data_IF_072942088883
#
_entry.id   IF_072942088883
#
_cell.length_a   1.000
_cell.length_b   1.000
_cell.length_c   1.000
_cell.angle_alpha   90.00
_cell.angle_beta   90.00
_cell.angle_gamma   90.00
#
_symmetry.space_group_name_H-M   'P 1'
#
loop_
_entity.id
_entity.type
_entity.pdbx_description
1 polymer ?
#
# COMPACT_ATOMS: atom_id res chain seq x y z
N UNK A 1 11.76 -35.37 -7.08
CA UNK A 1 12.71 -34.11 -6.21
C UNK A 1 12.52 -34.39 -4.88
N UNK A 2 14.01 -33.76 -4.49
CA UNK A 2 13.98 -33.80 -2.75
C UNK A 2 13.02 -32.70 -2.11
N UNK A 3 12.34 -32.90 -1.51
CA UNK A 3 11.27 -31.53 -0.66
C UNK A 3 12.16 -30.36 -0.63
N UNK A 4 13.97 -30.57 -0.12
CA UNK A 4 14.33 -29.25 -0.10
C UNK A 4 14.70 -28.62 -1.32
N UNK A 5 14.69 -29.27 -2.51
CA UNK A 5 14.47 -28.50 -3.62
C UNK A 5 13.43 -28.03 -3.99
N UNK A 6 12.29 -28.32 -3.85
CA UNK A 6 10.81 -27.38 -3.88
C UNK A 6 11.00 -26.24 -2.91
N UNK A 7 11.03 -25.82 -1.66
CA UNK A 7 10.96 -24.86 -1.04
C UNK A 7 12.88 -23.88 -1.73
N UNK A 8 13.78 -24.04 -1.73
CA UNK A 8 14.66 -23.56 -2.78
C UNK A 8 14.48 -22.47 -3.58
N UNK A 9 13.73 -23.64 -4.70
CA UNK A 9 13.92 -22.99 -5.83
C UNK A 9 12.17 -22.56 -6.07
N UNK A 10 11.28 -23.11 -5.58
CA UNK A 10 9.88 -22.52 -6.02
C UNK A 10 9.67 -21.73 -4.78
N UNK A 11 9.82 -22.08 -3.52
CA UNK A 11 9.24 -21.11 -2.52
C UNK A 11 10.01 -20.01 -1.88
N UNK A 12 11.03 -19.91 -2.02
CA UNK A 12 11.53 -18.80 -1.77
C UNK A 12 11.67 -17.51 -2.77
N UNK A 13 11.78 -18.03 -3.92
CA UNK A 13 11.79 -16.80 -4.72
C UNK A 13 10.70 -15.84 -4.91
N UNK A 14 9.44 -16.25 -5.02
CA UNK A 14 8.43 -15.45 -5.11
C UNK A 14 8.52 -14.46 -3.98
N UNK A 15 8.41 -14.90 -2.87
CA UNK A 15 8.29 -13.50 -1.35
C UNK A 15 9.57 -12.82 -1.67
N UNK A 16 10.13 -13.40 -2.40
CA UNK A 16 11.71 -12.31 -2.42
C UNK A 16 11.58 -10.99 -2.96
N UNK A 17 10.92 -12.11 -4.44
CA UNK A 17 10.94 -11.27 -5.65
C UNK A 17 9.66 -10.00 -5.10
N UNK A 18 8.57 -9.98 -4.84
CA UNK A 18 7.48 -9.49 -4.39
C UNK A 18 7.95 -8.41 -3.33
N UNK A 19 8.46 -9.14 -2.42
CA UNK A 19 9.13 -7.74 -1.10
C UNK A 19 10.06 -7.05 -1.49
N UNK A 20 11.08 -7.49 -2.74
CA UNK A 20 11.92 -6.25 -3.10
C UNK A 20 10.99 -5.63 -3.89
N UNK A 21 9.89 -5.92 -4.93
CA UNK A 21 9.23 -5.10 -5.50
C UNK A 21 8.39 -3.93 -4.49
N UNK A 22 8.01 -4.34 -3.63
CA UNK A 22 6.93 -3.73 -2.60
C UNK A 22 7.59 -2.38 -2.10
N UNK A 23 8.89 -2.66 -1.55
CA UNK A 23 9.64 -1.71 -0.74
C UNK A 23 10.13 -1.01 -1.99
N UNK A 24 10.25 -1.21 -3.25
CA UNK A 24 10.95 0.31 -4.02
C UNK A 24 9.59 1.12 -4.36
N UNK A 25 10.03 2.36 -3.46
CA UNK A 25 8.89 3.71 -4.06
C UNK A 25 8.89 3.87 -5.73
N UNK A 26 7.84 2.90 -6.28
CA UNK A 26 7.01 2.99 -7.41
C UNK A 26 6.37 4.06 -7.43
N UNK A 27 6.63 4.86 -8.82
CA UNK A 27 4.79 5.30 -9.20
C UNK A 27 3.81 4.77 -9.21
N UNK A 28 2.16 5.77 -8.85
CA UNK A 28 1.54 5.45 -7.88
C UNK A 28 0.81 4.25 -9.33
N UNK A 29 0.51 4.05 -10.35
CA UNK A 29 0.43 3.60 -11.12
C UNK A 29 0.98 1.89 -11.39
N UNK A 30 2.17 1.59 -11.67
CA UNK A 30 2.82 0.66 -10.96
C UNK A 30 2.46 -0.03 -9.80
N UNK A 31 2.49 0.86 -8.80
CA UNK A 31 1.83 0.00 -7.46
C UNK A 31 1.07 -0.42 -7.75
N UNK A 32 -0.26 0.17 -7.91
CA UNK A 32 -2.01 -0.06 -8.03
C UNK A 32 -1.59 -1.57 -8.92
N UNK A 33 -0.44 -1.45 -9.70
CA UNK A 33 -0.72 -2.45 -10.70
C UNK A 33 0.31 -3.88 -9.67
N UNK A 34 1.05 -3.48 -8.87
CA UNK A 34 1.83 -4.78 -8.72
C UNK A 34 0.87 -4.87 -7.38
N UNK A 35 -0.11 -4.36 -6.40
CA UNK A 35 -0.76 -4.80 -5.70
C UNK A 35 -1.70 -5.70 -6.14
N UNK A 36 -2.43 -5.45 -7.60
CA UNK A 36 -3.35 -6.58 -7.96
C UNK A 36 -2.29 -7.82 -8.43
N UNK A 37 -1.75 -7.42 -8.53
CA UNK A 37 -0.68 -9.01 -9.22
C UNK A 37 -0.27 -9.52 -7.94
N UNK A 38 0.15 -8.63 -6.82
CA UNK A 38 0.61 -9.44 -5.37
C UNK A 38 -0.93 -10.36 -4.58
N UNK A 39 -1.75 -9.38 -4.70
CA UNK A 39 -3.64 -9.57 -4.57
C UNK A 39 -3.96 -11.38 -4.72
N UNK A 40 -3.56 -11.11 -6.31
CA UNK A 40 -3.83 -12.35 -7.03
C UNK A 40 -3.07 -13.42 -6.54
N UNK A 41 -1.76 -13.47 -6.31
CA UNK A 41 -0.63 -14.15 -6.16
C UNK A 41 -1.00 -14.29 -4.90
N UNK A 42 -1.66 -13.57 -3.88
CA UNK A 42 -1.38 -14.37 -1.96
C UNK A 42 -2.77 -14.70 -1.81
N UNK A 43 -4.13 -14.23 -2.76
CA UNK A 43 -5.36 -14.72 -2.58
C UNK A 43 -5.81 -15.73 -3.22
N UNK A 44 -4.38 -16.64 -3.88
CA UNK A 44 -4.81 -17.08 -5.13
C UNK A 44 -5.59 -19.03 -3.94
N UNK A 45 -6.71 -19.08 -3.85
CA UNK A 45 -7.47 -20.22 -3.27
C UNK A 45 -6.60 -21.88 -3.60
N UNK A 46 -6.62 -22.11 -3.02
CA UNK A 46 -6.34 -23.19 -3.49
C UNK A 46 -7.66 -24.63 -2.81
N UNK A 47 -8.25 -25.23 -3.46
CA UNK A 47 -9.74 -25.93 -2.90
C UNK A 47 -10.63 -24.79 -2.42
N UNK A 48 -10.79 -23.70 -2.23
CA UNK A 48 -11.75 -22.36 -1.62
C UNK A 48 -11.69 -22.10 -0.90
N UNK A 49 -10.74 -22.51 0.31
CA UNK A 49 -10.31 -21.60 1.40
C UNK A 49 -9.41 -21.53 1.69
N UNK A 50 -8.26 -22.46 1.71
CA UNK A 50 -7.08 -22.19 1.45
C UNK A 50 -6.20 -20.88 0.89
N UNK A 51 -5.52 -19.85 1.30
CA UNK A 51 -4.63 -18.92 0.94
C UNK A 51 -3.67 -19.30 0.54
N UNK A 52 -3.37 -19.67 -0.57
CA UNK A 52 -1.74 -19.77 -0.99
C UNK A 52 -0.55 -19.07 0.39
N UNK A 53 -0.78 -18.27 0.75
CA UNK A 53 -0.16 -17.70 1.85
C UNK A 53 -0.14 -18.53 2.92
N UNK A 54 -1.05 -18.73 3.07
CA UNK A 54 -1.05 -19.64 4.69
C UNK A 54 -0.37 -21.13 3.92
N UNK A 55 -0.63 -21.04 2.70
CA UNK A 55 -0.06 -22.84 2.76
C UNK A 55 1.32 -22.94 2.42
N UNK A 56 2.20 -21.59 2.11
CA UNK A 56 3.37 -21.55 2.43
C UNK A 56 3.93 -20.92 3.37
N UNK A 57 3.29 -20.58 4.21
CA UNK A 57 3.60 -20.40 5.80
C UNK A 57 3.89 -21.65 6.12
N UNK A 58 2.78 -22.44 6.23
CA UNK A 58 2.29 -23.97 6.96
C UNK A 58 3.70 -24.70 6.36
N UNK A 59 3.82 -24.61 5.01
CA UNK A 59 5.24 -25.23 4.40
C UNK A 59 6.12 -24.72 5.15
N UNK A 60 6.86 -23.55 5.06
CA UNK A 60 8.07 -23.53 5.40
C UNK A 60 7.87 -23.02 7.17
N UNK A 61 7.03 -23.04 7.51
CA UNK A 61 7.04 -23.23 8.92
C UNK A 61 7.28 -24.67 9.54
N UNK A 62 6.86 -25.80 8.87
CA UNK A 62 7.26 -27.02 9.01
C UNK A 62 9.00 -27.42 8.55
N UNK A 63 9.14 -26.77 7.35
CA UNK A 63 10.71 -26.76 6.99
C UNK A 63 11.68 -26.11 7.81
N UNK A 64 11.35 -25.10 8.70
CA UNK A 64 11.87 -24.15 9.62
C UNK A 64 12.05 -25.06 10.76
N UNK A 65 11.00 -25.86 11.43
CA UNK A 65 10.82 -26.39 12.68
C UNK A 65 11.46 -27.66 12.42
N UNK A 66 11.84 -28.36 10.98
CA UNK A 66 13.04 -29.35 11.06
C UNK A 66 13.94 -29.28 10.81
N UNK A 67 14.15 -27.99 10.14
CA UNK A 67 15.79 -27.64 9.98
C UNK A 67 16.24 -27.09 11.57
N UNK A 68 15.41 -26.64 12.27
CA UNK A 68 15.84 -25.77 13.70
C UNK A 68 16.11 -26.80 14.40
N UNK A 69 15.39 -28.20 14.67
CA UNK A 69 15.35 -29.09 15.56
C UNK A 69 16.51 -29.98 15.05
N UNK A 70 17.16 -30.24 13.65
CA UNK A 70 18.54 -30.74 12.96
C UNK A 70 19.85 -29.81 13.85
N UNK A 71 19.36 -28.37 13.63
CA UNK A 71 20.81 -27.65 13.61
C UNK A 71 20.71 -28.09 15.37
N UNK A 72 19.92 -27.94 16.15
CA UNK A 72 20.10 -27.57 17.64
C UNK A 72 20.42 -29.43 18.09
N UNK A 73 20.10 -30.46 17.00
CA UNK A 73 21.17 -31.52 18.05
C UNK A 73 21.91 -31.32 17.40
N UNK A 74 22.56 -31.11 16.18
CA UNK A 74 24.04 -30.97 15.60
C UNK A 74 24.70 -30.23 16.44
N UNK A 75 24.15 -28.95 17.23
CA UNK A 75 24.89 -27.92 17.85
C UNK A 75 25.60 -28.61 19.41
N UNK A 76 24.75 -29.65 19.90
CA UNK A 76 24.84 -30.26 21.22
C UNK A 76 25.95 -31.37 20.67
N UNK A 77 25.81 -31.77 19.59
CA UNK A 77 26.90 -32.93 19.21
C UNK A 77 28.53 -32.84 19.53
N UNK A 78 28.62 -32.58 20.71
CA UNK A 78 30.40 -32.75 20.86
C UNK A 78 31.27 -33.34 20.01
N UNK A 79 32.30 -32.57 19.24
CA UNK A 79 33.06 -33.17 18.06
C UNK A 79 34.66 -34.21 18.84
N UNK A 80 34.64 -35.28 18.47
CA UNK A 80 35.43 -36.10 19.40
C UNK A 80 37.10 -35.91 19.13
N UNK A 81 37.41 -35.11 20.17
CA UNK A 81 38.64 -35.13 19.75
C UNK A 81 39.79 -35.91 19.03
N UNK A 82 39.77 -37.29 19.06
CA UNK A 82 40.53 -38.49 18.56
C UNK A 82 39.99 -38.66 17.08
N UNK A 83 39.11 -38.10 16.30
CA UNK A 83 38.88 -38.19 14.79
C UNK A 83 40.07 -37.58 13.97
N UNK A 84 40.30 -38.16 13.04
CA UNK A 84 41.33 -37.70 11.94
C UNK A 84 40.80 -37.04 11.50
N UNK A 85 41.84 -35.79 11.10
CA UNK A 85 41.51 -34.15 10.43
C UNK A 85 40.40 -34.43 9.37
N UNK A 86 40.13 -35.67 8.40
CA UNK A 86 39.76 -35.73 7.51
C UNK A 86 38.40 -35.65 8.11
N UNK A 87 38.06 -37.02 8.75
CA UNK A 87 36.59 -37.17 9.47
C UNK A 87 36.02 -35.96 10.59
N UNK A 88 37.15 -35.02 10.73
CA UNK A 88 36.85 -33.66 11.36
C UNK A 88 36.26 -32.73 11.07
N UNK A 89 37.09 -32.76 9.07
CA UNK A 89 36.43 -32.04 8.43
C UNK A 89 34.80 -32.25 7.75
N UNK A 90 34.95 -33.52 7.66
CA UNK A 90 33.42 -34.51 6.94
C UNK A 90 32.57 -33.88 8.24
N UNK A 91 32.60 -33.87 9.93
CA UNK A 91 31.85 -33.39 10.53
C UNK A 91 31.35 -32.37 10.52
N UNK A 92 32.51 -31.05 10.62
CA UNK A 92 32.63 -30.00 10.81
C UNK A 92 31.35 -29.30 9.35
N UNK A 93 32.15 -30.14 8.21
CA UNK A 93 31.00 -29.66 6.50
C UNK A 93 29.81 -29.95 7.20
N UNK A 94 29.57 -31.19 7.48
CA UNK A 94 27.93 -31.61 7.75
C UNK A 94 27.46 -30.47 8.78
N UNK A 95 27.70 -29.61 10.12
CA UNK A 95 27.11 -29.43 10.73
C UNK A 95 26.72 -27.02 9.62
N UNK A 96 27.98 -27.32 9.12
CA UNK A 96 27.94 -26.01 8.56
C UNK A 96 26.45 -26.09 7.78
N UNK A 97 26.27 -27.23 6.60
CA UNK A 97 25.70 -27.57 5.61
C UNK A 97 23.49 -27.21 6.65
N UNK A 98 23.60 -28.37 7.11
CA UNK A 98 22.46 -27.68 8.10
C UNK A 98 22.36 -26.51 8.98
N UNK A 99 23.25 -26.26 9.71
CA UNK A 99 23.25 -24.37 9.53
C UNK A 99 22.45 -23.53 8.31
N UNK A 100 23.53 -23.79 7.57
CA UNK A 100 23.15 -23.22 6.53
C UNK A 100 21.31 -23.29 5.58
N UNK A 101 21.24 -24.44 6.14
CA UNK A 101 19.90 -25.01 5.33
C UNK A 101 18.51 -24.52 6.44
N UNK A 102 19.02 -24.14 8.10
CA UNK A 102 18.66 -23.58 8.48
C UNK A 102 18.40 -22.02 8.53
N UNK A 103 19.15 -21.37 8.33
CA UNK A 103 19.17 -20.09 7.94
C UNK A 103 18.20 -20.24 6.53
N UNK A 104 18.32 -20.38 5.63
CA UNK A 104 17.39 -20.54 4.08
C UNK A 104 16.02 -20.51 4.71
N UNK A 105 15.85 -21.75 5.18
CA UNK A 105 14.56 -22.11 5.74
C UNK A 105 14.22 -20.66 6.69
N UNK A 106 14.56 -20.18 7.73
CA UNK A 106 14.33 -19.28 8.80
C UNK A 106 13.58 -17.71 7.93
N UNK A 107 14.92 -17.51 6.64
CA UNK A 107 14.22 -16.65 5.97
C UNK A 107 13.41 -16.36 5.09
N UNK A 108 13.06 -17.52 4.55
CA UNK A 108 12.03 -17.85 3.58
C UNK A 108 11.02 -17.75 4.57
N UNK A 109 10.81 -18.66 5.60
CA UNK A 109 9.48 -18.43 6.56
C UNK A 109 9.28 -16.77 6.74
N UNK A 110 10.71 -15.93 7.20
CA UNK A 110 10.18 -14.80 7.44
C UNK A 110 9.74 -14.28 6.50
N UNK A 111 10.13 -14.44 5.24
CA UNK A 111 9.94 -13.48 4.21
C UNK A 111 8.32 -13.57 3.35
N UNK A 112 7.63 -15.01 3.93
CA UNK A 112 6.34 -14.79 3.45
C UNK A 112 5.81 -14.31 4.79
N UNK A 113 6.35 -14.31 5.76
CA UNK A 113 5.45 -13.89 6.79
C UNK A 113 5.17 -12.10 6.82
N UNK A 114 6.70 -11.49 6.38
CA UNK A 114 7.31 -10.03 5.73
C UNK A 114 6.40 -9.59 4.58
N UNK A 115 6.20 -10.40 3.55
CA UNK A 115 5.13 -10.22 2.32
C UNK A 115 4.03 -9.66 2.75
N UNK A 116 2.81 -11.18 3.60
CA UNK A 116 1.83 -11.05 4.39
C UNK A 116 1.51 -9.45 5.08
N UNK A 117 2.63 -9.19 5.84
CA UNK A 117 2.31 -7.83 6.39
C UNK A 117 2.21 -7.09 5.81
N UNK A 118 3.40 -6.67 5.01
CA UNK A 118 3.34 -5.80 3.77
C UNK A 118 2.39 -5.16 3.16
N UNK A 119 1.97 -5.87 2.20
CA UNK A 119 0.63 -6.05 1.46
C UNK A 119 -0.61 -5.64 2.44
N UNK A 120 -0.35 -6.04 3.66
CA UNK A 120 -1.92 -5.80 5.13
C UNK A 120 -1.48 -4.32 5.03
N UNK A 121 -0.62 -3.56 5.44
CA UNK A 121 0.17 -2.55 5.66
C UNK A 121 -0.08 -1.57 4.43
N UNK A 122 0.12 -1.90 3.25
CA UNK A 122 0.40 -0.99 1.67
C UNK A 122 -1.74 -0.88 1.63
N UNK A 123 -2.57 -2.24 1.36
CA UNK A 123 -3.81 -2.00 1.30
C UNK A 123 -4.26 -0.81 2.33
N UNK A 124 -4.12 -0.80 3.24
CA UNK A 124 -4.14 -0.02 4.51
C UNK A 124 -4.03 1.40 4.19
N UNK A 125 -2.80 1.68 3.41
CA UNK A 125 -2.18 2.76 3.57
C UNK A 125 -3.09 3.32 1.74
N UNK A 126 -3.36 2.59 1.06
CA UNK A 126 -4.18 2.84 0.01
C UNK A 126 -5.38 3.16 0.14
N UNK A 127 -6.15 2.81 1.26
CA UNK A 127 -7.47 2.62 1.60
C UNK A 127 -7.83 4.33 2.22
N UNK A 128 -6.60 4.48 3.21
CA UNK A 128 -6.42 6.07 4.02
C UNK A 128 -6.50 7.15 3.06
N UNK A 129 -5.55 6.94 2.26
CA UNK A 129 -5.58 8.22 1.67
C UNK A 129 -6.61 8.12 0.42
N UNK A 130 -7.61 7.22 -0.22
CA UNK A 130 -8.59 7.02 -0.87
C UNK A 130 -9.44 8.15 -0.02
N UNK A 131 -9.61 7.62 1.46
CA UNK A 131 -10.61 8.20 2.15
C UNK A 131 -10.03 9.95 2.05
N UNK A 132 -8.78 10.27 2.85
CA UNK A 132 -8.29 10.99 3.03
C UNK A 132 -8.54 12.26 1.50
N UNK A 133 -8.66 11.53 0.41
CA UNK A 133 -8.79 12.90 -1.30
C UNK A 133 -10.63 12.40 -1.06
N UNK A 134 -11.21 11.41 -0.71
CA UNK A 134 -12.79 11.75 -0.62
C UNK A 134 -13.21 12.91 -0.06
N UNK A 135 -12.71 12.97 1.69
CA UNK A 135 -13.16 14.06 2.00
C UNK A 135 -12.49 15.69 2.15
N UNK A 136 -11.49 16.09 1.43
CA UNK A 136 -10.69 17.01 0.79
C UNK A 136 -11.72 17.33 -0.29
N UNK A 137 -12.22 16.55 -1.10
CA UNK A 137 -13.41 17.26 -2.00
C UNK A 137 -14.55 17.42 -1.87
N UNK A 138 -14.90 16.61 -0.47
CA UNK A 138 -16.40 16.97 0.19
C UNK A 138 -15.82 18.24 0.89
N UNK A 139 -14.76 19.18 1.44
CA UNK A 139 -14.62 20.04 2.24
C UNK A 139 -14.68 21.06 1.43
N UNK A 140 -14.06 20.98 -0.10
CA UNK A 140 -13.35 22.12 -1.10
C UNK A 140 -14.90 22.13 -1.81
N UNK A 141 -16.14 21.25 -1.87
CA UNK A 141 -17.13 21.30 -3.32
C UNK A 141 -17.87 22.02 -2.25
N UNK A 142 -18.08 22.37 -1.32
CA UNK A 142 -19.14 23.26 -0.45
C UNK A 142 -18.20 25.03 -0.27
N UNK A 143 -16.94 24.73 -0.16
CA UNK A 143 -16.14 26.14 -0.20
C UNK A 143 -16.21 26.82 -2.06
N UNK A 144 -16.31 25.71 -2.61
CA UNK A 144 -16.54 26.15 -4.10
C UNK A 144 -17.73 26.55 -4.51
N UNK A 145 -18.84 26.57 -4.30
CA UNK A 145 -20.30 26.93 -4.25
C UNK A 145 -20.73 27.91 -3.57
N UNK A 146 -19.88 28.30 -2.12
CA UNK A 146 -20.89 29.58 -1.47
C UNK A 146 -19.14 30.36 -1.96
N UNK A 147 -17.92 30.43 -2.29
CA UNK A 147 -17.44 31.13 -2.94
C UNK A 147 -18.20 31.59 -4.28
N UNK A 148 -18.55 30.94 -5.29
CA UNK A 148 -19.23 31.04 -6.74
C UNK A 148 -20.64 31.98 -6.43
N UNK A 149 -21.46 31.57 -5.38
CA UNK A 149 -22.54 32.43 -5.01
C UNK A 149 -22.25 33.60 -4.42
N UNK A 150 -21.52 33.46 -3.71
CA UNK A 150 -21.20 35.27 -3.57
C UNK A 150 -20.13 35.91 -4.45
N UNK A 151 -19.33 35.62 -5.31
CA UNK A 151 -19.46 36.14 -6.42
C UNK A 151 -20.60 36.38 -6.91
N UNK A 152 -21.54 35.65 -7.31
CA UNK A 152 -22.67 36.11 -8.25
C UNK A 152 -23.85 37.01 -7.70
N UNK A 153 -24.18 36.74 -5.98
CA UNK A 153 -24.28 38.29 -5.63
C UNK A 153 -23.73 39.40 -5.61
N UNK A 154 -22.29 39.53 -5.66
CA UNK A 154 -21.75 41.21 -6.75
C UNK A 154 -22.23 41.27 -7.64
N UNK A 155 -21.83 40.50 -8.33
CA UNK A 155 -22.17 41.02 -9.94
C UNK A 155 -23.85 41.48 -10.44
N UNK A 156 -24.16 40.93 -9.17
CA UNK A 156 -26.21 40.89 -9.48
C UNK A 156 -26.42 42.72 -8.87
N UNK A 157 -25.98 42.74 -8.03
CA UNK A 157 -25.58 44.09 -7.38
C UNK A 157 -24.95 45.32 -8.07
N UNK A 158 -24.14 45.42 -8.81
CA UNK A 158 -23.54 46.38 -9.54
C UNK A 158 -24.16 47.05 -10.60
N UNK A 159 -25.40 45.71 -10.91
CA UNK A 159 -26.03 46.45 -12.17
C UNK A 159 -27.46 47.45 -12.06
N UNK A 160 -27.62 47.81 -10.76
CA UNK A 160 -28.57 48.89 -10.76
C UNK A 160 -28.22 50.38 -10.42
N UNK A 161 -27.75 50.64 -11.29
CA UNK A 161 -27.52 52.51 -11.69
C UNK A 161 -29.29 53.04 -11.44
N UNK A 162 -29.07 53.67 -10.39
CA UNK A 162 -29.76 54.54 -9.78
C UNK A 162 -30.53 55.49 -11.02
N UNK A 163 -31.74 54.92 -11.78
CA UNK A 163 -32.60 56.20 -12.73
C UNK A 163 -33.06 57.39 -11.88
N UNK A 164 -32.51 58.55 -12.21
CA UNK A 164 -32.81 59.65 -11.38
C UNK A 164 -34.38 60.05 -11.57
N UNK A 165 -34.52 60.79 -10.92
CA UNK A 165 -36.47 61.33 -10.99
C UNK A 165 -36.64 61.96 -11.51
N UNK A 166 -38.14 61.91 -12.38
CA UNK A 166 -37.94 62.83 -13.25
C UNK A 166 -38.77 63.97 -12.84
N UNK A 167 -38.47 65.29 -13.88
CA UNK A 167 -38.46 66.64 -13.28
C UNK A 167 -40.22 67.37 -13.17
N UNK A 168 -40.29 67.80 -12.63
CA UNK A 168 -41.80 68.38 -12.42
C UNK A 168 -42.10 69.15 -13.67
N UNK A 169 -43.39 69.21 -13.82
CA UNK A 169 -44.10 69.72 -14.99
C UNK A 169 -43.95 71.28 -14.36
N UNK A 170 -43.66 71.98 -16.26
CA UNK A 170 -44.00 73.44 -15.76
C UNK A 170 -45.27 73.81 -16.25
N UNK A 171 -45.51 74.95 -15.15
CA UNK A 171 -46.92 75.70 -15.13
C UNK A 171 -46.98 76.93 -16.01
N UNK A 172 -48.10 76.72 -16.90
CA UNK A 172 -47.91 77.81 -18.22
C UNK A 172 -48.45 79.41 -17.16
N UNK A 173 -47.52 80.36 -17.01
CA UNK A 173 -48.64 81.75 -16.68
C UNK A 173 -49.16 82.80 -17.62
N UNK A 174 -50.13 82.02 -17.91
CA UNK A 174 -50.67 83.38 -18.71
C UNK A 174 -50.77 84.80 -17.81
N UNK A 175 -50.60 85.63 -18.89
CA UNK A 175 -50.37 87.42 -18.27
C UNK A 175 -50.98 88.13 -19.44
N UNK A 176 -51.91 88.23 -19.34
CA UNK A 176 -53.17 89.15 -19.56
C UNK A 176 -52.42 90.72 -19.75
N UNK A 177 -52.96 91.75 -20.59
CA UNK A 177 -53.38 92.72 -20.99
C UNK A 177 -52.40 93.60 -20.59
N UNK A 178 -52.60 94.96 -21.74
CA UNK A 178 -52.89 96.23 -21.59
C UNK A 178 -51.88 97.15 -21.19
N UNK A 179 -51.33 98.13 -21.77
CA UNK A 179 -51.85 99.23 -22.21
C UNK A 179 -50.76 100.06 -22.33
N UNK A 180 -50.47 101.47 -23.78
CA UNK A 180 -51.44 101.72 -24.43
C UNK A 180 -50.93 102.66 -25.23
#
# INVERSE_FOLDING_TARGET
MSGWKLIVYWLLPPPLILTILLILPMPSVARKGLLKVTRQFMCWKIGGQLQLLHVALTITGIAFAVTATATYSMSREHIDPTLTPNQRSYALARKWRQERNFWIAALTFLLWGLLGRFYQLMMDHVALRERVRYLELEVVAPLASSASAATRVKNANEGVEPSAPPAPPEVLKREEKKTK
#
